data_IF_372761919455
#
_entry.id   IF_372761919455
#
_cell.length_a   1.000
_cell.length_b   1.000
_cell.length_c   1.000
_cell.angle_alpha   90.00
_cell.angle_beta   90.00
_cell.angle_gamma   90.00
#
_symmetry.space_group_name_H-M   'P 1'
#
loop_
_entity.id
_entity.type
_entity.pdbx_description
1 polymer ?
#
# COMPACT_ATOMS: atom_id res chain seq x y z
N UNK A 1 -6.47 -23.77 2.52
CA UNK A 1 -6.03 -22.32 3.78
C UNK A 1 -4.64 -22.08 3.84
N UNK A 2 -3.75 -22.90 3.68
CA UNK A 2 -2.40 -22.07 3.71
C UNK A 2 -2.05 -21.00 2.87
N UNK A 3 -1.70 -21.15 1.54
CA UNK A 3 -1.98 -20.34 0.67
C UNK A 3 -2.57 -18.80 1.03
N UNK A 4 -4.06 -18.61 1.23
CA UNK A 4 -4.84 -17.49 1.97
C UNK A 4 -3.93 -16.93 3.05
N UNK A 5 -3.71 -17.68 3.85
CA UNK A 5 -2.66 -17.14 5.31
C UNK A 5 -1.44 -16.52 4.73
N UNK A 6 -1.33 -17.14 3.82
CA UNK A 6 0.10 -16.42 3.51
C UNK A 6 0.62 -15.13 2.60
N UNK A 7 -0.93 -15.05 1.77
CA UNK A 7 -1.05 -13.94 0.87
C UNK A 7 -1.60 -12.62 2.12
N UNK A 8 -2.77 -12.90 3.05
CA UNK A 8 -2.89 -12.06 3.85
C UNK A 8 -2.01 -11.65 4.84
N UNK A 9 -0.88 -12.53 5.11
CA UNK A 9 0.18 -12.04 5.96
C UNK A 9 1.40 -11.44 4.74
N UNK A 10 1.49 -11.74 3.58
CA UNK A 10 2.69 -10.67 2.72
C UNK A 10 2.20 -9.46 2.77
N UNK A 11 0.76 -9.03 2.24
CA UNK A 11 -0.70 -7.75 1.96
C UNK A 11 -0.33 -6.93 3.41
N UNK A 12 -0.78 -7.53 4.53
CA UNK A 12 -0.51 -7.05 5.96
C UNK A 12 1.03 -6.12 6.30
N UNK A 13 2.12 -7.10 6.08
CA UNK A 13 3.18 -7.06 6.24
C UNK A 13 3.96 -5.69 5.41
N UNK A 14 3.64 -5.90 4.05
CA UNK A 14 4.02 -5.26 3.19
C UNK A 14 3.01 -3.24 3.20
N UNK A 15 1.60 -3.81 4.08
CA UNK A 15 1.39 -1.98 4.34
C UNK A 15 2.44 -1.68 5.28
N UNK A 16 3.21 -1.70 6.21
CA UNK A 16 3.92 -1.06 7.24
C UNK A 16 4.90 -0.45 6.43
N UNK A 17 5.34 -0.79 5.55
CA UNK A 17 6.37 -0.14 4.44
C UNK A 17 6.00 1.12 4.20
N UNK A 18 4.23 1.69 4.14
CA UNK A 18 4.24 2.94 3.61
C UNK A 18 3.87 3.12 4.93
N UNK A 19 3.11 2.66 6.20
CA UNK A 19 3.08 3.88 7.19
C UNK A 19 4.58 4.66 8.00
N UNK A 20 4.29 5.48 8.87
CA UNK A 20 5.41 6.06 9.64
C UNK A 20 6.23 4.95 10.55
N UNK A 21 7.28 4.71 10.25
CA UNK A 21 8.27 3.75 10.71
C UNK A 21 8.18 3.64 12.37
N UNK A 22 8.09 2.44 12.78
CA UNK A 22 8.29 2.49 14.25
C UNK A 22 9.46 1.81 14.34
N UNK A 23 9.54 2.15 15.73
CA UNK A 23 10.71 1.70 16.51
C UNK A 23 11.29 -0.15 16.38
N UNK A 24 9.96 -0.33 16.51
CA UNK A 24 9.64 -2.02 16.67
C UNK A 24 9.99 -2.29 14.99
N UNK A 25 9.05 -1.78 14.12
CA UNK A 25 9.15 -2.37 13.05
C UNK A 25 10.53 -1.99 12.02
N UNK A 26 11.43 -1.04 12.44
CA UNK A 26 12.70 -0.64 12.50
C UNK A 26 14.12 -2.12 13.21
N UNK A 27 13.76 -2.05 14.76
CA UNK A 27 13.97 -3.65 14.99
C UNK A 27 14.03 -4.42 14.62
N UNK A 28 12.71 -5.12 13.88
CA UNK A 28 12.34 -6.22 13.25
C UNK A 28 13.20 -6.45 11.40
N UNK A 29 13.24 -5.31 11.44
CA UNK A 29 14.20 -5.01 10.02
C UNK A 29 15.75 -5.36 10.44
N UNK A 30 16.34 -4.41 11.48
CA UNK A 30 17.37 -5.02 11.90
C UNK A 30 17.98 -5.91 12.37
N UNK A 31 17.46 -6.65 12.82
CA UNK A 31 17.17 -8.33 13.17
C UNK A 31 17.24 -9.19 12.08
N UNK A 32 16.88 -8.67 11.43
CA UNK A 32 16.70 -9.76 10.26
C UNK A 32 15.85 -10.41 9.74
N UNK A 33 14.55 -10.32 11.08
CA UNK A 33 13.17 -10.80 11.34
C UNK A 33 12.65 -10.67 10.26
N UNK A 34 12.42 -9.67 10.04
CA UNK A 34 11.49 -9.17 8.85
C UNK A 34 11.51 -9.86 7.31
N UNK A 35 13.25 -9.83 7.16
CA UNK A 35 13.75 -10.47 5.71
C UNK A 35 13.84 -12.46 5.78
N UNK A 36 13.63 -12.43 6.69
CA UNK A 36 13.41 -14.08 7.11
C UNK A 36 12.36 -14.48 6.95
N UNK A 37 11.21 -13.65 7.63
CA UNK A 37 9.64 -14.26 7.07
C UNK A 37 9.41 -13.86 5.83
N UNK A 38 9.75 -12.59 5.20
CA UNK A 38 9.62 -12.80 3.75
C UNK A 38 9.91 -13.87 2.80
N UNK A 39 10.93 -14.59 3.30
CA UNK A 39 12.23 -15.76 2.15
C UNK A 39 10.88 -16.52 2.76
N UNK A 40 10.28 -17.26 4.10
CA UNK A 40 9.79 -17.75 4.08
C UNK A 40 7.83 -18.19 3.35
N UNK A 41 7.75 -16.71 3.43
CA UNK A 41 6.27 -16.48 2.64
C UNK A 41 6.45 -16.33 1.13
N UNK A 42 7.63 -15.86 0.56
CA UNK A 42 7.74 -15.78 -0.97
C UNK A 42 7.82 -17.63 -1.31
N UNK A 43 8.70 -18.16 -0.46
CA UNK A 43 9.40 -19.83 -0.85
C UNK A 43 7.96 -20.25 -0.71
N UNK A 44 6.61 -20.21 0.09
CA UNK A 44 5.62 -21.01 0.47
C UNK A 44 4.92 -20.39 -1.07
N UNK A 45 5.19 -19.32 -1.43
CA UNK A 45 3.91 -19.35 -2.78
C UNK A 45 4.80 -18.89 -3.96
N UNK A 46 5.83 -19.67 -4.05
CA UNK A 46 6.86 -19.95 -5.16
C UNK A 46 7.13 -18.50 -5.83
N UNK A 47 7.32 -17.50 -5.27
CA UNK A 47 7.67 -16.61 -6.18
C UNK A 47 9.29 -15.75 -5.63
N UNK A 48 10.03 -15.48 -6.24
CA UNK A 48 11.32 -14.89 -6.63
C UNK A 48 11.32 -13.62 -5.45
N UNK A 49 12.69 -14.04 -4.77
CA UNK A 49 12.95 -13.65 -3.63
C UNK A 49 14.15 -12.62 -3.94
N UNK A 50 14.53 -11.80 -5.12
CA UNK A 50 15.54 -11.36 -5.36
C UNK A 50 15.71 -9.97 -4.51
N UNK A 51 13.99 -9.48 -4.77
CA UNK A 51 13.54 -8.46 -4.45
C UNK A 51 14.08 -8.05 -2.49
N UNK A 52 13.94 -9.04 -2.05
CA UNK A 52 14.38 -8.48 -0.74
C UNK A 52 15.36 -8.47 -0.44
N UNK A 53 16.63 -8.48 -1.25
CA UNK A 53 17.82 -7.68 -0.58
C UNK A 53 17.55 -6.52 -0.08
N UNK A 54 16.74 -5.84 -0.63
CA UNK A 54 16.60 -4.31 -0.13
C UNK A 54 15.96 -4.45 1.51
N UNK A 55 15.41 -5.04 1.92
CA UNK A 55 15.50 -5.24 3.83
C UNK A 55 16.56 -5.18 4.62
N UNK A 56 17.64 -5.83 3.91
CA UNK A 56 19.02 -5.53 4.44
C UNK A 56 19.70 -4.30 4.85
N UNK A 57 19.33 -3.57 5.99
CA UNK A 57 19.46 -2.61 6.14
C UNK A 57 20.82 -2.40 7.71
N UNK A 58 21.85 -1.53 7.32
CA UNK A 58 23.36 -1.84 8.53
C UNK A 58 23.13 -0.68 9.36
N UNK A 59 23.48 -0.25 10.54
CA UNK A 59 23.89 1.05 10.92
C UNK A 59 22.40 1.25 11.83
N UNK A 60 22.18 2.74 11.95
CA UNK A 60 21.05 3.22 12.85
C UNK A 60 19.71 2.81 11.91
N UNK A 61 19.56 1.87 11.97
CA UNK A 61 18.03 1.16 10.85
C UNK A 61 17.00 2.02 11.09
N UNK A 62 16.30 2.60 12.55
CA UNK A 62 15.61 3.49 12.87
C UNK A 62 15.58 4.67 12.05
N UNK A 63 16.82 5.25 12.95
CA UNK A 63 17.00 6.75 11.99
C UNK A 63 17.03 6.63 10.24
N UNK A 64 17.29 6.13 9.71
CA UNK A 64 17.37 5.89 8.28
C UNK A 64 16.00 5.69 7.75
N UNK A 65 15.07 4.79 8.04
CA UNK A 65 13.85 4.77 7.56
C UNK A 65 13.33 5.68 7.61
N UNK A 66 13.28 6.30 9.20
CA UNK A 66 12.54 7.21 9.40
C UNK A 66 12.91 8.60 8.46
N UNK A 67 14.02 8.74 8.54
CA UNK A 67 14.61 9.83 7.48
C UNK A 67 14.19 9.40 6.07
N UNK A 68 14.25 8.26 5.49
CA UNK A 68 14.05 8.18 4.39
C UNK A 68 12.28 8.39 4.21
N UNK A 69 11.59 7.73 5.02
CA UNK A 69 10.07 8.16 4.68
C UNK A 69 9.96 9.40 4.34
N UNK A 70 10.34 10.07 5.84
CA UNK A 70 10.08 11.63 5.90
C UNK A 70 10.70 12.19 3.94
N UNK A 71 11.54 12.06 3.83
CA UNK A 71 12.28 12.51 2.65
C UNK A 71 11.20 12.33 1.64
N UNK A 72 10.50 10.56 1.12
CA UNK A 72 10.18 10.18 0.30
C UNK A 72 8.05 11.18 0.46
N UNK A 73 7.76 11.05 1.51
CA UNK A 73 6.41 10.94 1.80
C UNK A 73 5.54 12.23 2.69
N UNK A 74 6.28 12.83 3.23
CA UNK A 74 6.54 13.94 4.08
C UNK A 74 7.09 15.17 3.64
N UNK A 75 8.17 15.09 3.19
CA UNK A 75 8.86 16.57 3.05
C UNK A 75 8.40 17.49 2.06
N UNK A 76 8.96 18.70 2.33
CA UNK A 76 8.26 19.61 1.58
C UNK A 76 9.23 19.88 0.00
N UNK A 77 10.16 19.08 -0.16
CA UNK A 77 10.91 19.09 -1.10
C UNK A 77 10.80 17.71 -2.41
N UNK A 78 10.98 18.50 -3.44
CA UNK A 78 10.94 17.20 -4.49
C UNK A 78 11.93 15.54 -3.84
N UNK A 79 11.46 14.46 -4.26
CA UNK A 79 10.07 14.24 -5.04
C UNK A 79 8.48 14.44 -4.47
N UNK A 80 7.89 14.90 -4.66
CA UNK A 80 6.28 15.00 -3.91
C UNK A 80 6.11 13.48 -4.08
N UNK A 81 6.09 12.66 -3.43
CA UNK A 81 5.24 11.24 -3.91
C UNK A 81 4.29 10.66 -2.47
N UNK A 82 2.81 10.95 -3.36
CA UNK A 82 1.44 10.87 -2.66
C UNK A 82 1.16 9.45 -2.98
N UNK A 83 1.39 8.51 -2.31
CA UNK A 83 1.32 6.80 -2.40
C UNK A 83 -0.30 6.76 -2.21
N UNK A 84 -0.94 7.08 -2.80
CA UNK A 84 -2.71 7.51 -2.68
C UNK A 84 -3.25 7.19 -4.39
N UNK A 85 -3.87 5.92 -4.52
CA UNK A 85 -4.45 5.68 -5.29
C UNK A 85 -5.22 6.92 -6.52
N UNK A 86 -5.89 7.98 -6.22
CA UNK A 86 -6.50 9.22 -6.78
C UNK A 86 -5.09 9.84 -7.47
N UNK A 87 -4.58 9.79 -7.17
CA UNK A 87 -3.01 10.54 -7.53
C UNK A 87 -2.61 10.49 -8.73
N UNK A 88 -2.37 8.48 -8.55
CA UNK A 88 -2.15 8.08 -10.43
C UNK A 88 -3.52 7.60 -10.94
N UNK A 89 -4.51 8.11 -11.06
CA UNK A 89 -5.48 7.39 -11.73
C UNK A 89 -6.23 9.02 -12.13
N UNK A 90 -7.21 8.62 -12.81
CA UNK A 90 -8.43 9.56 -13.51
C UNK A 90 -9.26 9.99 -12.35
N UNK A 91 -9.40 11.17 -11.97
CA UNK A 91 -10.16 11.64 -10.76
C UNK A 91 -11.89 11.09 -10.77
N UNK A 92 -12.35 11.51 -12.01
CA UNK A 92 -13.24 10.81 -12.45
C UNK A 92 -12.91 10.14 -13.60
N UNK A 93 -14.04 8.51 -13.83
CA UNK A 93 -14.19 7.87 -15.17
C UNK A 93 -15.62 8.20 -15.57
N UNK A 94 -16.81 9.12 -15.21
CA UNK A 94 -17.98 9.41 -15.44
C UNK A 94 -18.26 10.01 -16.23
N UNK A 95 -18.64 10.31 -17.65
CA UNK A 95 -18.10 11.12 -18.93
C UNK A 95 -19.46 11.92 -18.34
N UNK A 96 -20.69 11.75 -17.60
CA UNK A 96 -21.28 13.10 -17.12
C UNK A 96 -20.65 14.12 -16.18
N UNK A 97 -19.54 14.05 -15.53
CA UNK A 97 -18.73 14.41 -14.56
C UNK A 97 -18.00 16.00 -15.22
N UNK A 98 -18.97 16.88 -14.92
CA UNK A 98 -18.68 18.24 -15.44
C UNK A 98 -17.53 19.05 -14.67
N UNK A 99 -16.68 18.41 -14.11
CA UNK A 99 -15.43 19.21 -12.75
C UNK A 99 -14.63 19.01 -13.78
N UNK A 100 -13.59 20.52 -13.92
CA UNK A 100 -12.35 20.40 -14.71
C UNK A 100 -11.45 19.61 -14.70
N UNK A 101 -11.18 18.93 -13.30
CA UNK A 101 -10.35 17.66 -13.09
C UNK A 101 -10.93 16.42 -13.58
N UNK A 102 -12.31 16.24 -13.65
CA UNK A 102 -12.28 14.47 -14.06
C UNK A 102 -12.03 13.92 -14.89
N UNK A 103 -11.19 14.30 -16.02
CA UNK A 103 -10.28 13.45 -16.48
C UNK A 103 -8.97 13.81 -16.16
N UNK A 104 -8.45 14.15 -15.34
CA UNK A 104 -7.00 14.45 -15.24
C UNK A 104 -6.32 13.15 -13.92
N UNK A 105 -5.42 13.44 -13.66
CA UNK A 105 -4.73 12.97 -12.54
C UNK A 105 -3.86 13.68 -11.96
N UNK A 106 -3.52 13.27 -10.70
CA UNK A 106 -2.99 14.06 -9.70
C UNK A 106 -3.56 14.91 -8.34
N UNK A 107 -5.27 14.50 -8.51
CA UNK A 107 -6.13 14.68 -7.53
C UNK A 107 -6.42 13.51 -6.65
N UNK A 108 -6.38 14.10 -5.18
CA UNK A 108 -6.73 13.13 -4.38
C UNK A 108 -8.70 13.23 -4.04
N UNK A 109 -8.99 12.26 -3.84
CA UNK A 109 -10.50 11.83 -3.56
C UNK A 109 -11.23 11.54 -4.69
N UNK A 110 -10.63 11.00 -5.82
CA UNK A 110 -11.25 10.90 -6.88
C UNK A 110 -12.03 9.54 -6.53
N UNK A 111 -12.64 9.10 -7.21
CA UNK A 111 -14.20 7.52 -7.97
C UNK A 111 -13.02 6.51 -7.12
N UNK A 112 -11.65 6.13 -6.86
CA UNK A 112 -11.27 5.13 -6.44
C UNK A 112 -11.68 5.40 -4.85
N UNK A 113 -10.52 6.55 -4.49
CA UNK A 113 -11.47 6.91 -2.69
C UNK A 113 -12.17 6.67 -2.60
N UNK A 114 -13.36 7.10 -3.29
CA UNK A 114 -14.69 6.94 -2.96
C UNK A 114 -15.53 5.41 -3.06
N UNK A 115 -14.67 4.78 -4.01
CA UNK A 115 -14.77 3.50 -4.01
C UNK A 115 -14.37 2.55 -2.66
N UNK A 116 -13.63 2.94 -2.19
CA UNK A 116 -12.91 2.55 -1.04
C UNK A 116 -13.40 2.89 0.36
N UNK A 117 -14.15 4.04 0.23
CA UNK A 117 -15.21 4.27 1.42
C UNK A 117 -16.75 3.38 1.26
N UNK A 118 -16.83 3.28 0.16
CA UNK A 118 -18.08 2.10 0.41
C UNK A 118 -17.92 1.01 0.92
N UNK A 119 -16.39 0.13 0.33
CA UNK A 119 -16.03 -0.95 0.93
C UNK A 119 -15.62 -1.35 2.28
N UNK A 120 -14.99 0.06 2.32
CA UNK A 120 -15.20 0.19 4.55
C UNK A 120 -16.18 -0.03 4.72
N UNK A 121 -17.24 1.05 4.75
CA UNK A 121 -18.34 1.28 5.02
C UNK A 121 -19.11 -0.31 4.82
N UNK A 122 -19.59 -1.19 4.32
CA UNK A 122 -19.45 -2.20 3.41
C UNK A 122 -19.29 -3.50 4.40
N UNK A 123 -17.98 -3.12 5.32
CA UNK A 123 -18.00 -3.95 6.42
C UNK A 123 -17.35 -3.81 7.43
N UNK A 124 -17.81 -2.86 8.27
CA UNK A 124 -17.98 -1.72 9.46
C UNK A 124 -16.51 -1.61 9.26
N UNK A 125 -15.56 -1.14 8.84
CA UNK A 125 -14.36 -1.17 9.06
C UNK A 125 -13.83 0.15 8.90
N UNK A 126 -13.46 0.65 10.01
CA UNK A 126 -13.09 1.99 10.70
C UNK A 126 -11.73 2.24 9.75
N UNK A 127 -11.85 3.51 9.27
CA UNK A 127 -10.41 4.22 8.74
C UNK A 127 -10.10 5.31 10.17
N UNK A 128 -8.59 4.91 10.04
CA UNK A 128 -7.81 6.06 11.09
C UNK A 128 -8.03 6.90 10.40
N UNK A 129 -8.39 8.30 11.80
CA UNK A 129 -8.03 9.95 11.66
C UNK A 129 -7.46 10.06 10.82
N UNK A 130 -6.08 9.75 10.95
CA UNK A 130 -4.83 10.17 10.28
C UNK A 130 -5.02 9.97 8.46
N UNK A 131 -5.69 8.72 7.73
CA UNK A 131 -6.25 8.39 6.63
C UNK A 131 -7.50 9.01 6.25
N UNK A 132 -8.24 9.87 6.97
CA UNK A 132 -9.65 9.98 6.28
C UNK A 132 -9.80 11.35 5.14
N UNK A 133 -8.80 11.57 4.77
CA UNK A 133 -9.03 12.36 3.73
C UNK A 133 -7.88 11.74 2.33
N UNK A 134 -7.29 10.17 2.52
CA UNK A 134 -6.74 9.18 1.85
C UNK A 134 -7.11 8.34 2.13
N UNK A 135 -8.40 7.66 1.93
CA UNK A 135 -8.99 6.37 1.96
C UNK A 135 -8.65 4.86 1.32
N UNK A 136 -7.78 5.91 -0.44
CA UNK A 136 -7.24 5.02 -1.08
C UNK A 136 -5.77 4.90 -0.89
N UNK A 137 -5.20 5.16 0.39
CA UNK A 137 -3.57 5.41 0.41
C UNK A 137 -3.34 3.79 0.05
N UNK A 138 -2.29 3.56 -0.18
CA UNK A 138 -1.69 2.17 -0.24
C UNK A 138 -1.54 1.42 0.58
N UNK A 139 -1.42 1.83 2.02
CA UNK A 139 -1.37 0.87 3.11
C UNK A 139 -2.36 0.76 3.46
N UNK A 140 -3.44 1.22 3.44
CA UNK A 140 -4.76 0.68 3.19
C UNK A 140 -5.28 -0.05 2.72
N UNK A 141 -5.05 0.11 1.31
CA UNK A 141 -5.19 -0.72 -0.12
C UNK A 141 -4.78 -2.22 0.40
N UNK A 142 -3.82 -2.22 0.68
CA UNK A 142 -2.78 -3.52 0.77
C UNK A 142 -3.35 -3.97 2.11
N UNK A 143 -3.69 -3.25 3.24
CA UNK A 143 -4.63 -3.76 4.64
C UNK A 143 -6.35 -4.59 4.07
N UNK A 144 -7.20 -3.75 3.37
CA UNK A 144 -8.53 -4.56 2.55
C UNK A 144 -8.10 -5.63 1.82
N UNK A 145 -6.91 -5.99 1.06
CA UNK A 145 -6.14 -6.64 0.38
C UNK A 145 -6.05 -8.05 1.52
N UNK A 146 -5.20 -7.70 2.17
CA UNK A 146 -5.25 -9.07 3.12
C UNK A 146 -6.88 -9.15 3.87
N UNK A 147 -7.60 -8.48 4.29
CA UNK A 147 -8.53 -8.48 4.43
C UNK A 147 -8.98 -9.70 3.82
N UNK A 148 -9.37 -9.13 2.30
CA UNK A 148 -10.13 -10.10 0.90
C UNK A 148 -9.36 -10.95 1.11
N UNK A 149 -8.39 -12.09 1.68
CA UNK A 149 -7.76 -13.24 1.00
C UNK A 149 -8.49 -14.26 2.20
N UNK A 150 -8.51 -13.42 3.78
CA UNK A 150 -9.68 -14.35 4.21
C UNK A 150 -11.27 -14.79 4.09
N UNK A 151 -11.53 -13.47 4.23
CA UNK A 151 -12.96 -12.91 3.78
C UNK A 151 -13.61 -12.62 2.30
N UNK A 152 -13.16 -12.88 1.64
CA UNK A 152 -13.58 -12.68 0.21
C UNK A 152 -13.29 -13.95 -0.74
N UNK A 153 -14.13 -14.01 -1.49
CA UNK A 153 -13.76 -14.85 -2.60
C UNK A 153 -12.76 -14.80 -3.71
N UNK A 154 -12.39 -15.26 -4.69
CA UNK A 154 -10.71 -15.08 -5.55
C UNK A 154 -11.39 -14.50 -6.74
N UNK A 155 -12.67 -14.17 -6.91
CA UNK A 155 -13.20 -12.93 -7.64
C UNK A 155 -13.07 -11.60 -7.58
N UNK A 156 -13.42 -11.56 -6.20
CA UNK A 156 -13.30 -10.33 -5.50
C UNK A 156 -11.90 -9.97 -5.04
N UNK A 157 -10.94 -10.89 -4.69
CA UNK A 157 -9.77 -10.55 -4.57
C UNK A 157 -8.95 -9.85 -5.99
N UNK A 158 -9.42 -10.83 -7.33
CA UNK A 158 -8.64 -10.63 -8.42
C UNK A 158 -8.99 -9.19 -9.14
N UNK A 159 -10.42 -8.62 -9.07
CA UNK A 159 -11.52 -7.68 -9.09
C UNK A 159 -10.21 -6.38 -8.54
N UNK A 160 -10.33 -6.70 -7.14
CA UNK A 160 -9.41 -5.29 -6.41
C UNK A 160 -7.78 -5.60 -6.78
N UNK A 161 -6.93 -6.44 -6.92
CA UNK A 161 -6.25 -6.39 -7.26
C UNK A 161 -5.91 -5.27 -8.79
N UNK A 162 -6.55 -5.92 -9.64
CA UNK A 162 -6.60 -5.46 -11.10
C UNK A 162 -7.32 -3.74 -10.82
N UNK A 163 -7.94 -3.71 -10.17
CA UNK A 163 -8.85 -2.24 -9.96
C UNK A 163 -8.03 -1.26 -9.20
N UNK A 164 -7.54 -1.71 -8.09
CA UNK A 164 -7.01 -1.11 -6.82
C UNK A 164 -5.65 -0.67 -6.79
N UNK A 165 -4.89 -2.29 -7.40
CA UNK A 165 -3.73 -2.26 -6.91
C UNK A 165 -2.84 -2.03 -8.35
N UNK A 166 -3.30 -1.70 -9.92
CA UNK A 166 -3.11 -1.68 -11.25
C UNK A 166 -1.99 -0.61 -11.28
N UNK A 167 -2.01 0.56 -9.87
CA UNK A 167 -1.32 1.74 -10.20
C UNK A 167 0.63 1.77 -9.86
N UNK A 168 0.48 0.64 -8.83
CA UNK A 168 1.36 0.44 -8.10
C UNK A 168 2.83 0.37 -9.02
N UNK A 169 3.17 0.25 -10.12
CA UNK A 169 4.17 0.07 -11.10
C UNK A 169 4.34 1.47 -11.08
N UNK A 170 3.30 2.61 -11.03
CA UNK A 170 3.34 4.22 -11.07
C UNK A 170 4.07 4.54 -10.00
N UNK A 171 3.45 4.22 -8.73
CA UNK A 171 4.40 4.45 -7.28
C UNK A 171 5.64 4.37 -7.00
N UNK A 172 6.20 3.30 -7.83
CA UNK A 172 7.34 2.12 -8.13
C UNK A 172 8.70 3.15 -8.45
N UNK A 173 7.59 3.74 -9.64
CA UNK A 173 8.79 4.68 -10.40
C UNK A 173 9.27 5.96 -9.67
N UNK A 174 8.27 6.31 -9.15
CA UNK A 174 8.46 7.78 -8.18
C UNK A 174 9.54 7.33 -6.77
N UNK A 175 9.44 6.55 -6.89
CA UNK A 175 10.11 5.91 -5.33
C UNK A 175 11.91 5.91 -5.88
N UNK A 176 11.92 5.14 -7.20
CA UNK A 176 13.67 5.05 -7.34
C UNK A 176 14.09 6.85 -7.96
#
# INVERSE_FOLDING_TARGET
MANKTNFQELFAQSSEFFKEPTEEFAGDVASGRLLDYFKEVFSALNLDTSCLSGLSVSGDVYAIIKEEYRRLFLGPMPPYIVPVESVYKKWSNDPECKLPISGEKGYMMGDPAMDMIRRYQAHDIVIPDKYVSMPDHIALELEYMAFLCINGDIEEQREFLGSHLDWMDGLAKDIK
#
